data_IF_605994948892
#
_entry.id   IF_605994948892
#
_cell.length_a   1.000
_cell.length_b   1.000
_cell.length_c   1.000
_cell.angle_alpha   90.00
_cell.angle_beta   90.00
_cell.angle_gamma   90.00
#
_symmetry.space_group_name_H-M   'P 1'
#
loop_
_entity.id
_entity.type
_entity.pdbx_description
1 polymer ?
#
# COMPACT_ATOMS: atom_id res chain seq x y z
N UNK A 1 -12.54 -18.99 -14.16
CA UNK A 1 -11.40 -19.53 -13.51
C UNK A 1 -11.54 -19.16 -11.99
N UNK A 2 -13.03 -19.57 -11.62
CA UNK A 2 -12.76 -18.13 -10.33
C UNK A 2 -13.32 -18.68 -9.10
N UNK A 3 -13.55 -19.94 -9.16
CA UNK A 3 -13.83 -21.30 -7.81
C UNK A 3 -12.90 -21.82 -7.64
N UNK A 4 -11.37 -21.73 -7.53
CA UNK A 4 -10.11 -22.42 -6.88
C UNK A 4 -10.14 -21.27 -5.57
N UNK A 5 -10.10 -20.02 -5.44
CA UNK A 5 -9.89 -19.42 -4.80
C UNK A 5 -10.27 -19.25 -3.29
N UNK A 6 -10.69 -20.33 -2.89
CA UNK A 6 -11.24 -20.09 -1.31
C UNK A 6 -11.62 -21.98 -0.56
N UNK A 7 -10.72 -22.52 -1.60
CA UNK A 7 -10.23 -23.95 -0.55
C UNK A 7 -9.12 -23.51 0.12
N UNK A 8 -8.23 -24.20 1.53
CA UNK A 8 -7.12 -23.75 2.01
C UNK A 8 -6.34 -22.41 2.53
N UNK A 9 -8.17 -21.41 3.02
CA UNK A 9 -7.80 -20.53 3.66
C UNK A 9 -7.04 -20.72 5.06
N UNK A 10 -5.95 -20.30 5.45
CA UNK A 10 -5.02 -20.46 6.84
C UNK A 10 -6.31 -19.81 8.49
N UNK A 11 -6.89 -20.42 8.88
CA UNK A 11 -7.79 -19.95 10.27
C UNK A 11 -6.94 -19.85 11.34
N UNK A 12 -6.56 -18.99 12.24
CA UNK A 12 -6.87 -18.94 13.50
C UNK A 12 -8.41 -19.17 14.63
N UNK A 13 -8.17 -19.65 15.18
CA UNK A 13 -9.21 -19.97 16.31
C UNK A 13 -9.21 -18.90 17.37
N UNK A 14 -9.77 -18.07 17.71
CA UNK A 14 -9.87 -17.43 19.18
C UNK A 14 -10.16 -17.99 20.32
N UNK A 15 -9.73 -17.66 21.47
CA UNK A 15 -9.66 -18.27 23.08
C UNK A 15 -11.12 -17.98 23.53
N UNK A 16 -10.87 -16.48 23.11
CA UNK A 16 -12.25 -15.19 23.48
C UNK A 16 -12.51 -14.65 22.19
N UNK A 17 -14.07 -14.48 21.49
CA UNK A 17 -14.41 -14.01 21.16
C UNK A 17 -14.07 -12.28 21.21
N UNK A 18 -13.46 -11.75 19.63
CA UNK A 18 -13.23 -10.56 19.47
C UNK A 18 -11.69 -10.25 20.40
N UNK A 19 -11.12 -11.12 20.46
CA UNK A 19 -9.73 -11.07 21.35
C UNK A 19 -8.73 -10.25 20.41
N UNK A 20 -9.16 -10.89 19.17
CA UNK A 20 -8.09 -10.49 17.92
C UNK A 20 -7.90 -8.44 17.33
N UNK A 21 -9.40 -8.52 17.59
CA UNK A 21 -10.09 -7.24 16.76
C UNK A 21 -9.21 -6.36 18.24
N UNK A 22 -9.75 -6.73 19.45
CA UNK A 22 -9.17 -5.70 20.62
C UNK A 22 -7.34 -5.69 21.23
N UNK A 23 -7.06 -6.82 20.33
CA UNK A 23 -5.13 -6.72 20.66
C UNK A 23 -4.58 -6.22 19.74
N UNK A 24 -5.35 -6.18 18.37
CA UNK A 24 -5.31 -5.36 17.12
C UNK A 24 -5.24 -4.07 17.10
N UNK A 25 -6.21 -3.40 17.98
CA UNK A 25 -6.63 -2.26 18.98
C UNK A 25 -5.53 -1.34 19.38
N UNK A 26 -5.24 -2.78 20.56
CA UNK A 26 -3.91 -2.22 21.22
C UNK A 26 -2.35 -1.90 20.19
N UNK A 27 -2.23 -3.09 19.30
CA UNK A 27 -1.18 -2.93 18.32
C UNK A 27 -1.18 -1.40 17.21
N UNK A 28 -1.88 -1.21 17.32
CA UNK A 28 -2.26 0.48 16.38
C UNK A 28 -1.34 1.06 17.17
N UNK A 29 -1.79 1.50 19.03
CA UNK A 29 -0.76 2.29 19.50
C UNK A 29 0.82 2.50 19.32
N UNK A 30 0.99 1.22 19.01
CA UNK A 30 2.75 0.80 19.11
C UNK A 30 3.61 1.37 17.33
N UNK A 31 2.38 2.38 16.82
CA UNK A 31 3.19 3.11 15.46
C UNK A 31 4.27 2.42 14.52
N UNK A 32 3.62 0.97 13.62
CA UNK A 32 3.98 1.05 12.83
C UNK A 32 3.80 1.90 11.47
N UNK A 33 4.41 2.32 10.70
CA UNK A 33 4.48 3.27 9.64
C UNK A 33 3.67 2.97 8.60
N UNK A 34 3.22 2.08 8.04
CA UNK A 34 2.45 1.73 7.20
C UNK A 34 1.34 1.01 7.69
N UNK A 35 1.62 0.43 9.50
CA UNK A 35 -0.02 -0.12 10.53
C UNK A 35 0.44 -1.41 9.81
N UNK A 36 -0.62 -1.82 10.71
CA UNK A 36 -0.88 -3.52 10.93
C UNK A 36 -1.64 -4.05 9.31
N UNK A 37 -1.22 -5.49 9.29
CA UNK A 37 -1.72 -6.01 7.99
C UNK A 37 -3.54 -5.86 8.29
N UNK A 38 -3.72 -6.46 6.88
CA UNK A 38 -5.23 -6.46 6.66
C UNK A 38 -5.85 -7.58 8.11
N UNK A 39 -7.22 -7.30 8.23
CA UNK A 39 -7.41 -8.09 9.28
C UNK A 39 -9.09 -8.74 8.88
N UNK A 40 -9.30 -10.01 8.67
CA UNK A 40 -10.54 -10.62 8.41
C UNK A 40 -10.75 -11.70 9.36
N UNK A 41 -12.55 -11.10 10.66
CA UNK A 41 -12.77 -11.61 11.61
C UNK A 41 -14.05 -12.66 10.95
N UNK A 42 -14.75 -13.65 11.70
CA UNK A 42 -15.73 -13.83 11.24
C UNK A 42 -16.01 -15.03 12.69
N UNK A 43 -17.34 -14.48 13.20
CA UNK A 43 -17.89 -15.37 14.34
C UNK A 43 -18.65 -16.41 13.68
N UNK A 44 -18.65 -17.72 13.97
CA UNK A 44 -19.34 -18.86 13.71
C UNK A 44 -20.57 -19.31 15.03
N UNK A 45 -21.45 -19.62 14.63
CA UNK A 45 -22.25 -20.26 15.39
C UNK A 45 -22.93 -21.60 15.08
N UNK A 46 -22.49 -22.52 16.00
CA UNK A 46 -22.79 -23.86 15.90
C UNK A 46 -24.13 -24.69 16.29
N UNK A 47 -25.18 -23.45 16.23
CA UNK A 47 -26.68 -23.92 16.00
C UNK A 47 -27.56 -24.29 17.29
N UNK A 48 -26.85 -25.20 18.34
CA UNK A 48 -26.96 -25.69 19.17
C UNK A 48 -27.18 -24.22 20.01
N UNK A 49 -28.28 -24.46 20.70
CA UNK A 49 -28.92 -23.13 22.36
C UNK A 49 -27.75 -23.89 23.09
N UNK A 50 -27.21 -22.63 23.73
CA UNK A 50 -26.00 -22.77 24.80
C UNK A 50 -24.80 -22.69 24.74
N UNK A 51 -23.83 -23.36 23.28
CA UNK A 51 -22.69 -23.32 23.20
C UNK A 51 -21.89 -21.49 22.45
N UNK A 52 -20.97 -21.31 23.28
CA UNK A 52 -20.37 -19.73 22.77
C UNK A 52 -19.89 -19.76 21.04
N UNK A 53 -20.22 -18.54 21.11
CA UNK A 53 -19.56 -18.15 19.46
C UNK A 53 -18.27 -18.47 19.00
N UNK A 54 -18.03 -19.44 18.52
CA UNK A 54 -16.70 -19.45 18.09
C UNK A 54 -15.70 -18.64 16.92
N UNK A 55 -14.96 -17.85 17.46
CA UNK A 55 -14.10 -16.84 16.36
C UNK A 55 -12.96 -17.12 15.63
N UNK A 56 -12.99 -17.02 14.54
CA UNK A 56 -11.98 -17.09 13.48
C UNK A 56 -11.72 -16.22 12.98
N UNK A 57 -9.98 -16.25 12.66
CA UNK A 57 -9.27 -15.18 11.91
C UNK A 57 -8.40 -15.25 10.72
N UNK A 58 -7.57 -14.77 10.38
CA UNK A 58 -6.65 -14.48 9.15
C UNK A 58 -6.71 -13.13 9.19
N UNK A 59 -5.32 -13.32 8.61
CA UNK A 59 -4.54 -12.00 8.24
C UNK A 59 -3.89 -11.96 6.20
N UNK A 60 -4.55 -10.75 5.43
CA UNK A 60 -4.15 -10.83 4.12
C UNK A 60 -5.09 -9.84 3.51
N UNK A 61 -4.36 -9.36 2.36
CA UNK A 61 -4.64 -8.35 1.50
C UNK A 61 -5.85 -8.97 0.72
N UNK A 62 -6.83 -8.04 0.46
CA UNK A 62 -7.71 -8.41 -0.37
C UNK A 62 -8.00 -7.63 -1.38
N UNK A 63 -8.33 -7.80 -2.45
CA UNK A 63 -8.57 -7.18 -3.96
C UNK A 63 -10.26 -6.37 -4.21
N UNK A 64 -10.11 -5.46 -4.32
CA UNK A 64 -11.37 -4.78 -5.03
C UNK A 64 -12.50 -4.40 -4.21
N UNK A 65 -12.90 -3.17 -4.38
CA UNK A 65 -14.07 -2.39 -3.43
C UNK A 65 -14.55 -3.10 -2.32
N UNK A 66 -13.79 -2.10 -1.32
CA UNK A 66 -13.98 -3.16 0.31
C UNK A 66 -15.18 -3.23 0.78
N UNK A 67 -16.58 -2.09 0.50
CA UNK A 67 -17.77 -2.69 0.99
C UNK A 67 -18.53 -3.47 0.64
N UNK A 68 -18.78 -3.40 -1.17
CA UNK A 68 -19.96 -4.28 -1.49
C UNK A 68 -19.26 -5.94 -1.87
N UNK A 69 -17.62 -6.25 -1.53
CA UNK A 69 -17.84 -7.66 -1.27
C UNK A 69 -17.09 -8.22 -0.53
N UNK A 70 -17.08 -7.94 0.88
CA UNK A 70 -17.03 -8.39 2.42
C UNK A 70 -18.02 -8.81 2.48
N UNK A 71 -19.38 -8.17 2.22
CA UNK A 71 -20.54 -9.21 2.36
C UNK A 71 -20.94 -10.40 1.48
N UNK A 72 -20.46 -10.63 -0.05
CA UNK A 72 -19.97 -11.47 -0.48
C UNK A 72 -18.98 -12.56 -0.30
N UNK A 73 -18.08 -11.82 0.05
CA UNK A 73 -16.73 -12.59 0.89
C UNK A 73 -16.89 -13.71 1.71
N UNK A 74 -18.27 -13.39 3.05
CA UNK A 74 -18.51 -13.96 3.67
C UNK A 74 -19.76 -14.99 3.61
N UNK A 75 -20.23 -14.45 1.76
CA UNK A 75 -21.24 -15.36 1.65
C UNK A 75 -20.46 -16.58 0.90
N UNK A 76 -19.31 -16.03 0.75
CA UNK A 76 -18.68 -17.57 -0.74
C UNK A 76 -17.93 -17.70 0.32
N UNK A 77 -17.25 -18.06 1.45
CA UNK A 77 -16.44 -18.65 2.55
C UNK A 77 -17.05 -19.68 2.37
N UNK A 78 -16.31 -20.69 2.24
CA UNK A 78 -17.13 -22.31 1.87
C UNK A 78 -17.08 -23.23 3.05
N UNK A 79 -17.63 -22.31 4.47
CA UNK A 79 -18.52 -22.55 5.63
C UNK A 79 -19.69 -22.46 4.96
N UNK A 80 -20.07 -21.77 4.14
CA UNK A 80 -21.23 -21.50 3.83
C UNK A 80 -22.01 -22.68 2.94
N UNK A 81 -21.10 -23.58 2.53
CA UNK A 81 -21.60 -25.00 1.92
C UNK A 81 -21.37 -26.10 2.62
N UNK A 82 -20.85 -25.73 3.95
CA UNK A 82 -21.50 -26.47 5.69
C UNK A 82 -22.38 -26.05 6.36
N UNK A 83 -23.20 -25.24 5.84
CA UNK A 83 -24.86 -25.50 6.14
C UNK A 83 -25.35 -26.82 5.67
N UNK A 84 -24.74 -27.45 4.81
CA UNK A 84 -25.34 -29.43 4.49
C UNK A 84 -24.44 -29.90 5.00
N UNK A 85 -23.55 -30.28 6.29
CA UNK A 85 -23.06 -31.45 6.55
C UNK A 85 -22.22 -30.75 8.23
N UNK A 86 -22.70 -29.87 8.46
CA UNK A 86 -21.62 -29.93 10.03
C UNK A 86 -22.95 -28.76 11.01
N UNK A 87 -23.51 -28.24 10.89
CA UNK A 87 -24.82 -26.99 11.35
C UNK A 87 -24.11 -26.11 11.88
N UNK A 88 -23.20 -25.60 11.40
CA UNK A 88 -22.39 -24.34 11.43
C UNK A 88 -22.33 -22.84 10.90
N UNK A 89 -23.20 -22.16 11.02
CA UNK A 89 -23.40 -21.28 10.20
C UNK A 89 -22.36 -19.79 10.81
N UNK A 90 -22.11 -18.96 9.96
CA UNK A 90 -21.65 -17.46 9.98
C UNK A 90 -22.69 -16.22 10.59
N UNK A 91 -22.59 -15.95 11.39
CA UNK A 91 -23.33 -14.53 11.99
C UNK A 91 -22.53 -13.28 11.58
N UNK A 92 -21.69 -13.14 11.90
CA UNK A 92 -20.87 -12.13 12.01
C UNK A 92 -19.52 -11.86 11.04
N UNK A 93 -18.98 -10.63 10.65
CA UNK A 93 -17.88 -11.08 10.29
C UNK A 93 -17.46 -9.74 10.23
N UNK A 94 -16.14 -9.06 10.34
CA UNK A 94 -15.25 -7.67 10.96
C UNK A 94 -14.32 -7.93 9.77
N UNK A 95 -14.10 -6.86 8.98
CA UNK A 95 -12.70 -6.47 7.97
C UNK A 95 -12.28 -5.17 8.41
N UNK A 96 -10.89 -5.54 8.96
CA UNK A 96 -10.30 -3.95 9.54
C UNK A 96 -8.99 -3.54 8.61
N UNK A 97 -8.95 -2.59 7.71
CA UNK A 97 -8.04 -2.09 7.08
C UNK A 97 -7.12 -0.62 7.81
N UNK A 98 -6.14 -0.76 7.85
CA UNK A 98 -5.51 0.67 8.66
C UNK A 98 -5.05 1.19 7.20
N UNK A 99 -5.67 2.37 7.33
CA UNK A 99 -5.11 3.59 6.31
C UNK A 99 -3.95 4.39 7.32
N UNK A 100 -2.96 4.48 6.69
CA UNK A 100 -1.45 5.28 6.84
C UNK A 100 -1.63 6.76 6.59
N UNK A 101 -2.38 7.13 5.80
CA UNK A 101 -2.62 8.92 5.72
C UNK A 101 -3.59 9.36 6.64
N UNK A 102 -4.38 8.86 7.15
CA UNK A 102 -5.17 9.40 8.36
C UNK A 102 -4.63 8.88 9.66
N UNK A 103 -3.96 7.76 9.82
CA UNK A 103 -3.50 7.02 10.83
C UNK A 103 -4.97 6.70 11.78
N UNK A 104 -5.90 5.59 10.76
CA UNK A 104 -7.17 5.15 11.25
C UNK A 104 -7.50 3.79 10.89
N UNK A 105 -8.22 3.28 12.10
CA UNK A 105 -8.32 1.54 11.11
C UNK A 105 -9.91 1.59 10.48
N UNK A 106 -9.94 1.25 10.01
CA UNK A 106 -11.10 1.44 9.03
C UNK A 106 -11.63 -0.10 9.13
N UNK A 107 -12.89 -0.39 9.62
CA UNK A 107 -13.99 -1.36 9.74
C UNK A 107 -15.01 -1.92 9.22
N UNK A 108 -14.99 -2.69 8.77
CA UNK A 108 -16.99 -3.13 7.93
C UNK A 108 -17.17 -4.16 8.85
N UNK A 109 -18.12 -4.47 9.28
CA UNK A 109 -18.65 -5.20 10.16
C UNK A 109 -20.12 -5.69 9.63
N UNK A 110 -20.47 -6.86 9.26
CA UNK A 110 -21.49 -7.23 8.41
C UNK A 110 -22.21 -8.69 9.24
N UNK A 111 -23.13 -7.95 9.78
CA UNK A 111 -24.02 -8.95 10.59
C UNK A 111 -25.09 -9.94 8.90
N UNK A 112 -25.58 -11.09 9.72
CA UNK A 112 -26.02 -12.43 8.69
C UNK A 112 -26.93 -13.00 9.70
N UNK A 113 -28.23 -12.89 9.51
CA UNK A 113 -28.82 -11.62 8.30
C UNK A 113 -29.02 -10.57 8.62
N UNK A 114 -28.73 -9.68 8.42
CA UNK A 114 -28.19 -8.19 8.29
C UNK A 114 -27.60 -7.18 7.24
N UNK A 115 -27.45 -6.16 8.27
CA UNK A 115 -26.80 -4.96 7.32
C UNK A 115 -25.30 -4.74 7.66
N UNK A 116 -24.41 -4.14 6.72
CA UNK A 116 -23.10 -3.89 6.65
C UNK A 116 -23.07 -2.44 7.19
N UNK A 117 -22.23 -2.02 8.24
CA UNK A 117 -22.19 -1.01 8.58
C UNK A 117 -20.55 -0.93 8.73
N UNK A 118 -20.06 0.42 8.27
CA UNK A 118 -18.61 0.87 8.43
C UNK A 118 -18.58 1.97 9.13
N UNK A 119 -17.47 2.05 9.72
CA UNK A 119 -16.92 2.79 10.77
C UNK A 119 -15.25 2.90 10.97
N UNK A 120 -14.76 3.96 11.91
CA UNK A 120 -13.76 4.11 11.95
C UNK A 120 -13.18 4.06 13.19
N UNK A 121 -12.30 3.64 13.72
CA UNK A 121 -11.15 3.37 14.84
C UNK A 121 -9.73 4.32 15.13
N UNK A 122 -9.99 4.98 15.82
CA UNK A 122 -9.02 5.95 15.93
C UNK A 122 -7.86 5.23 17.13
N UNK A 123 -6.12 5.82 17.16
CA UNK A 123 -5.26 5.57 17.62
C UNK A 123 -5.75 5.00 19.15
N UNK A 124 -6.87 5.56 19.77
CA UNK A 124 -7.13 6.02 21.19
C UNK A 124 -7.84 4.34 21.37
N UNK A 125 -8.69 4.11 20.16
CA UNK A 125 -9.43 2.70 20.13
C UNK A 125 -10.96 3.64 20.66
N UNK A 126 -11.30 5.03 19.99
CA UNK A 126 -12.58 5.68 19.83
C UNK A 126 -13.17 5.12 18.16
N UNK A 127 -14.55 5.19 18.60
CA UNK A 127 -15.34 4.70 17.31
C UNK A 127 -15.81 5.96 17.13
N UNK A 128 -16.01 6.19 15.63
CA UNK A 128 -16.22 7.14 15.00
C UNK A 128 -17.35 6.87 13.46
N UNK A 129 -18.20 7.72 13.25
CA UNK A 129 -18.96 7.12 11.84
C UNK A 129 -18.15 7.90 10.88
N UNK A 130 -18.49 7.29 9.42
CA UNK A 130 -17.84 7.45 8.37
C UNK A 130 -18.63 9.01 7.41
N UNK A 131 -17.76 10.19 8.26
CA UNK A 131 -18.54 11.40 7.81
C UNK A 131 -18.63 11.70 6.12
N UNK A 132 -19.15 12.93 5.53
CA UNK A 132 -19.23 12.97 4.61
C UNK A 132 -18.19 13.10 3.51
N UNK A 133 -16.54 13.13 4.41
CA UNK A 133 -14.97 12.64 3.67
C UNK A 133 -15.12 10.84 3.37
N UNK A 134 -15.76 9.98 3.69
CA UNK A 134 -15.91 9.16 3.49
C UNK A 134 -14.83 8.87 1.82
N UNK A 135 -15.28 9.34 1.34
CA UNK A 135 -14.71 8.95 -0.16
C UNK A 135 -13.47 8.91 -0.36
N UNK A 136 -12.48 10.02 0.35
CA UNK A 136 -11.39 10.01 0.72
C UNK A 136 -11.01 9.18 1.17
N UNK A 137 -11.59 9.15 2.20
CA UNK A 137 -10.81 7.79 3.25
C UNK A 137 -11.14 6.52 2.90
N UNK A 138 -11.97 6.14 2.00
CA UNK A 138 -11.79 4.75 0.93
C UNK A 138 -10.82 4.91 0.02
N UNK A 139 -10.70 6.16 -0.52
CA UNK A 139 -9.23 5.74 -1.14
C UNK A 139 -7.98 6.09 -0.77
N UNK A 140 -7.37 6.78 0.93
CA UNK A 140 -6.54 6.76 1.14
C UNK A 140 -6.44 4.71 1.78
N UNK A 141 -7.57 4.29 2.23
CA UNK A 141 -7.00 3.12 2.82
C UNK A 141 -7.12 2.27 1.52
N UNK A 142 -7.88 2.14 0.55
CA UNK A 142 -7.15 1.46 -0.89
C UNK A 142 -5.46 1.72 -0.75
N UNK A 143 -5.25 2.93 -0.98
CA UNK A 143 -3.56 3.21 -1.28
C UNK A 143 -2.92 2.60 -0.28
N UNK A 144 -3.06 2.58 0.82
CA UNK A 144 -2.45 1.82 2.02
C UNK A 144 -2.33 0.64 1.98
N UNK A 145 -3.36 -0.01 1.67
CA UNK A 145 -3.56 -1.87 1.25
C UNK A 145 -2.56 -2.04 0.60
N UNK A 146 -2.34 -1.55 -0.68
CA UNK A 146 -1.88 -1.44 -1.83
C UNK A 146 -0.17 -1.15 -1.55
N UNK A 147 -0.10 -0.50 -0.55
CA UNK A 147 1.39 -0.18 -0.33
C UNK A 147 2.09 -1.05 0.49
N UNK A 148 0.88 -1.74 1.69
CA UNK A 148 1.41 -2.61 2.51
C UNK A 148 1.44 -4.45 1.40
N UNK A 149 1.04 -4.22 0.25
CA UNK A 149 1.32 -5.43 -0.23
C UNK A 149 2.51 -5.18 -0.71
N UNK A 150 2.70 -4.36 -1.66
CA UNK A 150 4.08 -4.08 -2.63
C UNK A 150 5.18 -4.14 -1.45
N UNK A 151 4.79 -3.59 -0.23
CA UNK A 151 6.40 -3.67 0.17
C UNK A 151 6.90 -4.55 1.44
N UNK A 152 5.73 -5.27 1.44
CA UNK A 152 5.77 -5.88 2.69
C UNK A 152 5.60 -7.27 2.38
N UNK A 153 5.49 -7.70 0.84
CA UNK A 153 5.81 -8.78 0.20
C UNK A 153 6.83 -9.59 0.10
N UNK A 154 7.99 -9.00 0.42
CA UNK A 154 9.41 -9.20 0.28
C UNK A 154 10.82 -8.94 1.93
N UNK A 155 9.48 -8.55 2.78
CA UNK A 155 10.42 -8.32 4.21
C UNK A 155 10.46 -9.61 4.62
N UNK A 156 11.53 -10.64 4.93
CA UNK A 156 11.80 -11.79 5.10
C UNK A 156 11.74 -11.88 6.62
N UNK A 157 11.53 -10.21 7.64
CA UNK A 157 10.93 -9.90 8.42
C UNK A 157 9.54 -10.07 8.91
N UNK A 158 8.94 -10.05 7.82
CA UNK A 158 7.28 -10.01 8.28
C UNK A 158 6.60 -11.39 7.66
N UNK A 159 7.24 -12.25 8.80
CA UNK A 159 6.31 -13.54 8.64
C UNK A 159 5.06 -13.29 9.44
N UNK A 160 4.00 -13.95 9.13
CA UNK A 160 2.71 -13.71 9.99
C UNK A 160 1.86 -15.18 9.86
N UNK A 161 1.90 -15.42 10.97
CA UNK A 161 0.41 -16.56 10.77
C UNK A 161 -0.59 -16.84 10.40
N UNK A 162 -1.19 -17.52 9.46
CA UNK A 162 -2.23 -17.10 8.72
C UNK A 162 -2.07 -15.94 7.78
N UNK A 163 -1.22 -15.63 7.14
CA UNK A 163 -1.27 -14.58 6.33
C UNK A 163 -1.77 -14.97 4.81
N UNK A 164 -2.22 -14.66 4.39
CA UNK A 164 -2.79 -14.83 3.15
C UNK A 164 -2.23 -13.48 2.12
N UNK A 165 -0.93 -14.00 1.11
CA UNK A 165 -0.08 -13.28 0.52
C UNK A 165 -1.43 -13.72 -1.02
N UNK A 166 -1.45 -12.04 -1.43
CA UNK A 166 -2.88 -12.19 -2.39
C UNK A 166 -2.10 -11.03 -3.50
N UNK A 167 -1.97 -10.79 -4.72
CA UNK A 167 -1.50 -9.87 -5.76
C UNK A 167 -2.33 -8.56 -5.74
N UNK A 168 -2.07 -7.54 -5.45
CA UNK A 168 -3.00 -6.43 -5.14
C UNK A 168 -3.52 -5.91 -6.14
N UNK A 169 -3.15 -6.00 -7.47
CA UNK A 169 -3.31 -5.62 -8.84
C UNK A 169 -2.80 -6.75 -9.57
N UNK A 170 -3.85 -7.31 -10.11
CA UNK A 170 -4.22 -8.14 -11.29
C UNK A 170 -4.76 -8.22 -12.76
N UNK A 171 -4.90 -6.88 -12.62
CA UNK A 171 -6.05 -6.82 -14.22
C UNK A 171 -5.51 -4.97 -14.57
N UNK A 172 -4.88 -5.20 -15.50
CA UNK A 172 -4.62 -3.66 -16.07
C UNK A 172 -5.61 -2.25 -15.49
N UNK A 173 -6.86 -2.65 -16.01
CA UNK A 173 -7.86 -1.36 -15.07
C UNK A 173 -7.60 -1.56 -13.49
N UNK A 174 -6.74 -2.66 -13.05
CA UNK A 174 -6.73 -2.08 -11.41
C UNK A 174 -5.25 -1.50 -11.34
N UNK A 175 -4.48 -1.40 -12.42
CA UNK A 175 -3.43 -1.04 -12.56
C UNK A 175 -3.65 0.56 -12.47
N UNK A 176 -4.60 0.71 -13.58
CA UNK A 176 -5.09 2.32 -14.08
C UNK A 176 -5.35 3.05 -12.83
N UNK A 177 -5.97 1.90 -11.86
CA UNK A 177 -6.35 2.43 -10.52
C UNK A 177 -5.65 3.25 -9.49
N UNK A 178 -4.85 2.39 -9.59
CA UNK A 178 -3.49 2.71 -8.56
C UNK A 178 -2.79 3.90 -8.92
N UNK A 179 -2.33 3.73 -10.19
CA UNK A 179 -2.28 4.81 -10.89
C UNK A 179 -2.61 6.57 -10.29
N UNK A 180 -4.34 6.20 -10.66
CA UNK A 180 -5.38 7.11 -10.22
C UNK A 180 -5.33 7.91 -8.92
N UNK A 181 -5.45 6.99 -8.05
CA UNK A 181 -5.05 7.17 -6.90
C UNK A 181 -3.68 7.43 -6.05
N UNK A 182 -2.47 7.18 -6.72
CA UNK A 182 -1.69 7.47 -6.31
C UNK A 182 -1.18 8.96 -6.96
N UNK A 183 -1.48 9.21 -8.07
CA UNK A 183 -1.61 10.77 -8.47
C UNK A 183 -2.50 11.82 -7.40
N UNK A 184 -3.24 11.58 -7.16
CA UNK A 184 -4.51 12.25 -6.39
C UNK A 184 -4.27 12.26 -4.93
N UNK A 185 -3.36 10.92 -4.51
CA UNK A 185 -2.49 11.19 -3.03
C UNK A 185 -1.57 11.83 -3.11
N UNK A 186 -0.35 12.16 -4.14
CA UNK A 186 0.55 11.95 -3.90
C UNK A 186 1.51 13.55 -3.54
N UNK A 187 0.80 14.32 -3.07
CA UNK A 187 1.39 15.36 -2.39
C UNK A 187 1.13 15.01 -0.73
N UNK A 188 0.65 14.21 -0.61
CA UNK A 188 0.23 13.60 0.73
C UNK A 188 0.43 12.02 1.31
N UNK A 189 1.39 11.81 0.22
CA UNK A 189 1.88 10.57 0.18
C UNK A 189 3.13 10.30 1.20
N UNK A 190 4.02 12.05 1.42
CA UNK A 190 5.10 11.74 2.56
C UNK A 190 4.12 11.34 3.68
N UNK A 191 2.55 11.54 4.29
CA UNK A 191 2.16 11.19 5.44
C UNK A 191 2.37 9.78 5.85
N UNK A 192 2.31 8.92 4.92
CA UNK A 192 2.65 7.20 5.14
C UNK A 192 3.88 6.86 5.72
N UNK A 193 4.96 7.91 5.68
CA UNK A 193 6.60 7.26 6.44
C UNK A 193 6.97 7.10 5.00
N UNK A 194 8.03 6.29 5.31
CA UNK A 194 9.25 6.03 4.37
C UNK A 194 10.43 5.16 4.69
N UNK A 195 11.09 4.04 4.27
CA UNK A 195 11.86 3.65 4.43
C UNK A 195 13.35 3.58 6.28
N UNK A 196 13.46 3.34 7.09
CA UNK A 196 14.03 3.07 7.95
C UNK A 196 15.28 3.53 7.98
N UNK A 197 16.11 3.76 7.22
CA UNK A 197 16.94 4.69 6.57
C UNK A 197 17.10 6.01 6.41
N UNK A 198 15.57 6.85 6.05
CA UNK A 198 15.37 7.56 5.29
C UNK A 198 14.70 8.36 6.83
N UNK A 199 15.82 9.37 7.10
CA UNK A 199 15.03 10.08 8.46
C UNK A 199 13.50 10.69 8.21
N UNK A 200 13.69 11.59 7.71
CA UNK A 200 12.31 12.31 6.93
C UNK A 200 12.14 11.73 5.26
N UNK A 201 10.93 11.53 5.79
CA UNK A 201 9.91 11.50 4.60
C UNK A 201 9.59 12.54 4.02
N UNK A 202 10.23 12.71 2.68
CA UNK A 202 9.56 13.92 1.47
C UNK A 202 8.86 13.45 0.49
N UNK A 203 8.56 14.72 -0.60
CA UNK A 203 7.28 14.56 -1.77
C UNK A 203 8.82 12.98 -2.26
N UNK A 204 9.49 13.06 -2.74
CA UNK A 204 10.01 11.85 -3.62
C UNK A 204 10.72 10.83 -2.68
N UNK A 205 10.60 10.88 -1.46
CA UNK A 205 11.20 9.90 -0.90
C UNK A 205 10.33 9.43 0.67
N UNK A 206 9.26 8.26 0.21
CA UNK A 206 8.27 7.70 0.80
C UNK A 206 8.13 6.61 0.56
N UNK A 207 7.14 6.08 1.16
CA UNK A 207 6.55 4.38 1.18
C UNK A 207 5.70 4.47 -0.07
N UNK A 208 5.03 5.68 -0.56
CA UNK A 208 4.07 5.82 -1.81
C UNK A 208 5.28 5.41 -3.30
N UNK A 209 6.21 6.67 -3.48
CA UNK A 209 7.14 6.51 -4.23
C UNK A 209 7.74 5.40 -4.48
N UNK A 210 8.44 4.40 -3.32
CA UNK A 210 9.37 3.44 -3.32
C UNK A 210 8.25 1.77 -4.18
N UNK A 211 6.71 2.06 -3.51
CA UNK A 211 5.77 1.07 -4.08
C UNK A 211 5.46 1.33 -5.37
N UNK A 212 5.29 2.62 -5.76
CA UNK A 212 5.67 2.56 -7.57
C UNK A 212 6.37 2.09 -8.36
N UNK A 213 7.82 3.07 -7.46
CA UNK A 213 8.95 2.19 -8.17
C UNK A 213 9.58 0.87 -8.52
N UNK A 214 9.17 0.20 -7.49
CA UNK A 214 8.73 -1.15 -6.71
C UNK A 214 8.20 -2.05 -8.09
N UNK A 215 6.84 -2.04 -7.71
CA UNK A 215 6.50 -2.43 -8.57
C UNK A 215 6.10 -2.24 -10.03
N UNK A 216 6.27 -1.24 -10.64
CA UNK A 216 6.57 -0.96 -12.49
C UNK A 216 8.08 -1.79 -12.43
N UNK A 217 9.28 -1.08 -11.64
CA UNK A 217 10.54 -1.81 -11.93
C UNK A 217 10.99 -3.47 -11.74
N UNK A 218 10.43 -4.06 -10.92
CA UNK A 218 9.81 -5.69 -10.62
C UNK A 218 9.60 -6.12 -12.08
N UNK A 219 8.35 -5.53 -12.45
CA UNK A 219 7.97 -6.20 -13.87
C UNK A 219 8.57 -5.36 -14.86
N UNK A 220 9.82 -4.72 -14.80
CA UNK A 220 10.71 -4.10 -16.21
C UNK A 220 9.46 -2.91 -16.96
N UNK A 221 8.28 -2.37 -16.21
CA UNK A 221 7.50 -1.90 -16.76
C UNK A 221 7.70 -0.08 -16.71
N UNK A 222 8.82 0.52 -16.67
CA UNK A 222 9.10 1.65 -15.80
C UNK A 222 8.48 2.67 -17.01
N UNK A 223 8.16 2.41 -17.95
CA UNK A 223 7.24 3.78 -18.37
C UNK A 223 5.80 4.04 -18.10
N UNK A 224 5.23 3.38 -17.56
CA UNK A 224 4.03 3.83 -16.62
C UNK A 224 4.18 4.66 -15.24
N UNK A 225 5.33 4.49 -14.69
CA UNK A 225 5.86 5.84 -13.36
C UNK A 225 6.33 6.66 -14.04
N UNK A 226 7.14 6.52 -15.37
CA UNK A 226 7.87 7.65 -15.68
C UNK A 226 6.47 8.68 -16.41
N UNK A 227 5.56 8.16 -17.01
CA UNK A 227 4.66 8.92 -17.94
C UNK A 227 3.80 9.59 -16.68
N UNK A 228 3.39 8.97 -15.28
CA UNK A 228 3.08 9.85 -13.92
C UNK A 228 4.08 10.71 -13.11
N UNK A 229 5.43 10.24 -13.11
CA UNK A 229 6.23 11.00 -12.66
C UNK A 229 6.39 12.69 -13.58
N UNK A 230 6.63 12.38 -14.95
CA UNK A 230 6.31 13.58 -15.80
C UNK A 230 5.62 14.05 -15.59
N UNK A 231 3.59 13.84 -15.58
CA UNK A 231 2.62 14.83 -15.10
C UNK A 231 2.96 15.50 -14.03
N UNK A 232 3.39 14.41 -13.12
CA UNK A 232 3.85 15.28 -11.83
C UNK A 232 4.81 16.17 -11.54
N UNK A 233 5.80 16.12 -12.26
CA UNK A 233 6.98 17.03 -12.38
C UNK A 233 6.59 18.01 -12.31
N UNK A 234 5.89 18.43 -13.60
CA UNK A 234 4.74 19.72 -13.59
C UNK A 234 4.96 20.50 -12.93
N UNK A 235 4.64 20.14 -11.72
CA UNK A 235 3.86 20.61 -10.53
C UNK A 235 5.16 20.75 -9.81
N UNK A 236 5.47 19.51 -9.45
CA UNK A 236 6.49 19.77 -7.81
C UNK A 236 7.46 19.11 -8.88
N UNK A 237 8.69 20.08 -8.82
CA UNK A 237 10.22 19.90 -9.55
C UNK A 237 10.98 19.16 -8.76
N UNK A 238 10.92 18.73 -7.00
CA UNK A 238 11.73 17.74 -6.76
C UNK A 238 11.11 16.15 -7.43
N UNK A 239 10.30 15.50 -8.29
CA UNK A 239 9.74 14.35 -8.50
C UNK A 239 10.73 13.99 -9.70
N UNK A 240 11.41 15.38 -10.78
CA UNK A 240 11.98 15.09 -11.02
C UNK A 240 13.47 14.35 -11.12
N UNK A 241 13.65 13.92 -10.01
CA UNK A 241 14.60 12.98 -9.21
C UNK A 241 13.89 11.39 -9.73
N UNK A 242 12.67 11.35 -9.38
CA UNK A 242 12.00 9.78 -9.35
C UNK A 242 11.40 9.94 -11.10
N UNK A 243 11.50 11.05 -12.07
CA UNK A 243 11.13 10.62 -13.49
C UNK A 243 12.17 10.12 -13.97
N UNK A 244 13.72 10.75 -13.78
CA UNK A 244 14.78 10.44 -14.23
C UNK A 244 15.40 8.65 -14.02
N UNK A 245 14.75 8.46 -12.82
CA UNK A 245 14.79 7.16 -12.34
C UNK A 245 14.24 6.63 -13.09
N UNK A 246 13.25 6.50 -13.56
CA UNK A 246 12.27 5.69 -14.54
C UNK A 246 12.68 5.80 -15.84
N UNK A 247 13.15 6.94 -16.24
CA UNK A 247 13.93 6.67 -17.32
C UNK A 247 14.83 6.32 -17.73
N UNK A 248 16.07 5.90 -16.74
CA UNK A 248 16.82 4.93 -16.42
C UNK A 248 16.34 3.68 -17.00
N UNK A 249 15.45 3.41 -15.89
CA UNK A 249 14.93 2.08 -15.99
C UNK A 249 14.40 1.37 -17.41
N UNK A 250 13.80 2.77 -18.41
CA UNK A 250 13.03 2.37 -19.64
C UNK A 250 14.66 2.45 -20.61
N UNK A 251 15.71 2.52 -20.32
CA UNK A 251 17.02 2.65 -21.17
C UNK A 251 16.97 4.07 -21.93
N UNK A 252 16.25 5.16 -21.40
CA UNK A 252 16.01 6.12 -22.03
C UNK A 252 17.51 7.22 -21.19
N UNK A 253 17.88 7.00 -21.22
CA UNK A 253 19.13 7.92 -19.82
C UNK A 253 19.47 8.62 -20.76
N UNK A 254 19.99 9.45 -22.16
CA UNK A 254 19.81 10.43 -22.32
C UNK A 254 18.63 11.48 -22.10
N UNK A 255 17.63 11.09 -22.19
CA UNK A 255 16.28 11.63 -21.88
C UNK A 255 16.60 12.00 -20.25
N UNK A 256 16.80 10.77 -19.65
CA UNK A 256 16.86 10.81 -18.13
C UNK A 256 18.05 12.31 -17.93
N UNK A 257 19.09 12.47 -18.35
CA UNK A 257 20.20 13.63 -18.36
C UNK A 257 19.94 14.44 -19.16
N UNK A 258 19.33 14.83 -19.90
CA UNK A 258 18.81 16.01 -20.26
C UNK A 258 17.94 16.52 -19.33
N UNK A 259 16.76 15.54 -18.65
CA UNK A 259 16.21 16.26 -17.94
C UNK A 259 16.47 16.80 -16.53
N UNK A 260 17.26 16.40 -16.15
CA UNK A 260 18.58 16.38 -15.09
C UNK A 260 19.26 17.50 -15.05
N UNK A 261 19.70 18.09 -16.36
CA UNK A 261 20.65 19.39 -17.06
C UNK A 261 19.43 20.66 -16.70
N UNK A 262 18.25 20.30 -17.75
CA UNK A 262 17.46 21.43 -17.92
C UNK A 262 17.34 21.76 -16.22
N UNK A 263 17.23 20.42 -15.35
CA UNK A 263 16.41 21.13 -14.01
C UNK A 263 17.30 21.79 -12.91
N UNK A 264 18.79 21.09 -13.21
CA UNK A 264 19.64 21.84 -12.08
C UNK A 264 19.88 23.03 -12.37
N UNK A 265 19.42 23.68 -13.74
CA UNK A 265 20.60 25.08 -13.66
C UNK A 265 19.15 26.05 -13.23
N UNK A 266 18.02 25.66 -13.03
CA UNK A 266 16.58 26.27 -12.53
C UNK A 266 16.69 26.01 -11.39
N UNK A 267 17.11 25.10 -10.81
CA UNK A 267 16.41 24.79 -8.98
C UNK A 267 17.67 23.43 -8.12
N UNK A 268 18.02 23.92 -7.68
CA UNK A 268 19.31 23.25 -6.89
C UNK A 268 18.53 22.23 -5.74
N UNK A 269 18.02 20.81 -6.26
CA UNK A 269 17.61 20.08 -5.07
C UNK A 269 18.65 18.82 -5.11
N UNK A 270 18.73 18.19 -3.35
CA UNK A 270 20.32 17.39 -3.17
C UNK A 270 19.33 16.09 -3.43
N UNK A 271 18.04 15.74 -3.65
CA UNK A 271 17.67 14.65 -4.19
C UNK A 271 18.24 14.08 -5.82
N UNK A 272 18.27 15.18 -6.53
CA UNK A 272 18.33 15.30 -8.01
C UNK A 272 20.07 15.30 -7.57
N UNK A 273 20.81 15.73 -7.06
CA UNK A 273 22.48 15.62 -6.93
C UNK A 273 22.65 14.44 -6.71
N UNK A 274 21.98 13.33 -5.69
CA UNK A 274 21.95 11.92 -5.19
C UNK A 274 22.05 11.12 -6.57
N UNK A 275 20.74 11.37 -7.20
CA UNK A 275 20.14 10.55 -8.37
C UNK A 275 21.26 10.65 -9.55
N UNK A 276 21.94 11.78 -9.74
CA UNK A 276 23.69 11.54 -10.72
C UNK A 276 24.21 11.24 -10.14
N UNK A 277 24.71 11.26 -9.04
CA UNK A 277 25.51 10.29 -8.22
C UNK A 277 25.13 8.81 -8.66
N UNK A 278 24.53 8.57 -7.69
CA UNK A 278 24.16 7.14 -8.31
C UNK A 278 24.11 6.44 -9.98
N UNK A 279 23.62 7.15 -10.38
CA UNK A 279 23.53 6.61 -11.80
C UNK A 279 25.45 7.02 -12.30
N UNK A 280 26.08 7.60 -12.20
CA UNK A 280 27.43 7.74 -12.51
C UNK A 280 28.25 6.91 -11.59
N UNK A 281 27.69 6.52 -10.71
CA UNK A 281 28.97 5.47 -9.79
C UNK A 281 28.47 3.83 -10.73
N UNK A 282 27.17 3.87 -10.75
CA UNK A 282 26.54 2.86 -12.17
C UNK A 282 26.64 2.39 -13.45
N UNK A 283 27.78 3.64 -13.70
CA UNK A 283 28.60 3.64 -14.89
C UNK A 283 30.11 3.52 -14.66
N UNK A 284 30.30 3.16 -13.20
CA UNK A 284 31.68 3.14 -12.55
C UNK A 284 32.69 4.64 -12.58
N UNK A 285 32.10 5.33 -12.73
CA UNK A 285 32.92 6.86 -13.49
C UNK A 285 32.96 7.84 -11.30
N UNK A 286 33.97 7.29 -10.72
CA UNK A 286 34.20 7.80 -9.42
C UNK A 286 34.64 9.21 -9.64
N UNK A 287 35.42 9.82 -10.11
CA UNK A 287 35.97 10.77 -10.52
C UNK A 287 34.92 12.08 -10.71
N UNK A 288 33.57 11.99 -11.42
CA UNK A 288 33.03 13.43 -11.49
C UNK A 288 31.92 13.54 -10.09
N UNK A 289 32.03 12.66 -9.33
CA UNK A 289 31.60 12.47 -8.00
C UNK A 289 31.72 13.10 -6.63
N UNK A 290 33.20 13.43 -7.07
CA UNK A 290 33.60 14.04 -5.96
C UNK A 290 33.95 15.92 -6.23
N UNK A 291 33.64 15.97 -7.52
CA UNK A 291 34.15 17.14 -8.19
C UNK A 291 32.79 18.34 -8.22
N UNK A 292 31.71 18.08 -8.01
CA UNK A 292 30.46 18.17 -8.15
C UNK A 292 30.22 19.83 -7.55
N UNK A 293 31.03 20.33 -6.43
CA UNK A 293 30.77 21.69 -6.14
C UNK A 293 31.80 22.40 -6.84
N UNK A 294 32.69 22.05 -7.66
CA UNK A 294 33.71 22.61 -8.26
C UNK A 294 33.94 22.58 -9.41
N UNK A 295 33.29 21.74 -10.63
CA UNK A 295 32.90 21.35 -11.98
C UNK A 295 31.64 21.92 -12.88
N UNK A 296 31.17 23.41 -12.26
CA UNK A 296 29.89 23.93 -12.82
C UNK A 296 30.71 24.76 -14.33
N UNK A 297 31.72 24.90 -14.01
CA UNK A 297 32.14 26.08 -14.88
C UNK A 297 32.86 25.47 -16.10
N UNK A 298 32.73 24.27 -16.74
CA UNK A 298 33.64 23.58 -17.81
C UNK A 298 32.60 22.64 -18.77
N UNK A 299 31.53 22.37 -18.05
CA UNK A 299 30.28 21.62 -18.93
C UNK A 299 29.36 22.20 -19.93
N UNK A 300 29.81 23.76 -19.41
CA UNK A 300 29.49 24.87 -21.01
C UNK A 300 30.07 25.55 -21.90
N UNK A 301 31.12 24.61 -21.68
CA UNK A 301 32.24 24.78 -23.10
C UNK A 301 32.01 23.49 -23.71
N UNK A 302 31.44 22.54 -23.98
CA UNK A 302 31.82 21.90 -25.05
C UNK A 302 30.13 21.22 -25.56
N UNK A 303 29.59 22.25 -25.76
CA UNK A 303 28.49 22.55 -26.78
C UNK A 303 28.08 23.12 -27.59
N UNK A 304 29.37 23.71 -28.00
CA UNK A 304 29.60 24.77 -28.89
C UNK A 304 30.45 24.09 -30.49
#
# INVERSE_FOLDING_TARGET
MVDVAFKDVPKIFEVDSGESLSARTIFMQCGQRLGPPDLCYAAKSTGRSGQRDLGSYHYGLRRRRVLFRIACYLHQLPDMQLKTTLGVEVRNGCYCCFNAFSLVDVRVDVKIPGGVNAYIVDLRGERHELGPEAQEMWQETYLSAILRSILYSDDSGYWLDAYRKLDPITTPEGELRFLQAAEALFLKGWQVGSEPEIQVATVVSNHLTTAITKYFGDSGRYQHAANLFEKLSAREPEVSSLLARSYIGTDEEVKAIQSWLRRSSRHQSYTLLHAQCGFLRSKGITSGCSSWPSKRSTALQASS
#
